data_IF_940288326240
#
_entry.id   IF_940288326240
#
_cell.length_a   1.000
_cell.length_b   1.000
_cell.length_c   1.000
_cell.angle_alpha   90.00
_cell.angle_beta   90.00
_cell.angle_gamma   90.00
#
_symmetry.space_group_name_H-M   'P 1'
#
loop_
_entity.id
_entity.type
_entity.pdbx_description
1 polymer ?
#
# COMPACT_ATOMS: atom_id res chain seq x y z
N UNK A 1 8.26 -9.78 -22.08
CA UNK A 1 6.95 -9.67 -22.31
C UNK A 1 5.98 -9.70 -21.04
N UNK A 2 6.05 -8.42 -20.94
CA UNK A 2 5.26 -8.14 -19.45
C UNK A 2 3.47 -7.99 -19.84
N UNK A 3 3.14 -9.17 -19.78
CA UNK A 3 1.52 -8.90 -20.03
C UNK A 3 0.72 -8.34 -18.65
N UNK A 4 0.29 -7.13 -19.09
CA UNK A 4 -0.48 -6.78 -17.67
C UNK A 4 -1.93 -7.10 -17.63
N UNK A 5 -1.96 -8.04 -16.92
CA UNK A 5 -3.50 -8.34 -16.59
C UNK A 5 -4.33 -8.26 -15.04
N UNK A 6 -5.41 -7.60 -15.55
CA UNK A 6 -6.43 -7.44 -14.66
C UNK A 6 -7.02 -7.94 -14.01
N UNK A 7 -7.03 -8.50 -12.47
CA UNK A 7 -7.83 -9.22 -11.48
C UNK A 7 -8.48 -8.62 -10.73
N UNK A 8 -9.88 -8.97 -10.75
CA UNK A 8 -11.06 -8.44 -10.28
C UNK A 8 -11.51 -9.63 -9.47
N UNK A 9 -11.46 -9.68 -7.91
CA UNK A 9 -11.89 -10.29 -6.78
C UNK A 9 -12.78 -9.99 -6.32
N UNK A 10 -13.63 -10.52 -6.02
CA UNK A 10 -15.56 -10.31 -5.12
C UNK A 10 -14.95 -11.55 -3.69
N UNK A 11 -14.77 -10.59 -2.35
CA UNK A 11 -14.49 -11.66 -1.18
C UNK A 11 -16.47 -11.34 -1.21
N UNK A 12 -16.97 -12.26 -0.32
CA UNK A 12 -18.18 -12.43 0.51
C UNK A 12 -17.58 -13.29 2.23
N UNK A 13 -18.79 -12.93 2.73
CA UNK A 13 -19.36 -13.48 4.27
C UNK A 13 -17.61 -13.08 4.96
N UNK A 14 -17.18 -14.07 5.77
CA UNK A 14 -16.09 -13.99 6.22
C UNK A 14 -14.89 -12.99 5.73
N UNK A 15 -14.18 -13.62 5.23
CA UNK A 15 -13.40 -12.99 4.16
C UNK A 15 -13.36 -11.70 3.47
N UNK A 16 -14.42 -11.20 3.53
CA UNK A 16 -14.74 -9.89 3.53
C UNK A 16 -14.33 -9.30 4.40
N UNK A 17 -15.26 -9.61 5.66
CA UNK A 17 -15.04 -8.87 7.12
C UNK A 17 -13.55 -8.94 7.62
N UNK A 18 -13.07 -9.86 7.38
CA UNK A 18 -11.66 -9.82 7.53
C UNK A 18 -10.83 -8.99 6.93
N UNK A 19 -10.82 -8.51 5.54
CA UNK A 19 -10.03 -8.05 4.70
C UNK A 19 -10.35 -6.47 5.23
N UNK A 20 -11.49 -6.31 5.79
CA UNK A 20 -11.98 -4.63 6.37
C UNK A 20 -11.47 -4.74 7.57
N UNK A 21 -11.49 -5.57 8.52
CA UNK A 21 -10.78 -5.23 9.61
C UNK A 21 -9.44 -5.21 9.48
N UNK A 22 -8.76 -5.89 8.73
CA UNK A 22 -7.14 -5.63 8.80
C UNK A 22 -6.48 -4.01 7.86
N UNK A 23 -7.39 -3.54 7.41
CA UNK A 23 -7.64 -2.48 6.81
C UNK A 23 -8.07 -1.64 8.08
N UNK A 24 -9.17 -1.34 8.86
CA UNK A 24 -9.64 -0.97 10.26
C UNK A 24 -8.44 -0.64 11.11
N UNK A 25 -7.54 -1.72 11.50
CA UNK A 25 -6.69 -1.57 12.33
C UNK A 25 -5.14 -1.81 12.13
N UNK A 26 -5.13 -0.90 10.47
CA UNK A 26 -4.16 -0.26 10.17
C UNK A 26 -2.65 -0.93 9.84
N UNK A 27 -2.87 -2.40 9.59
CA UNK A 27 -2.01 -3.33 9.51
C UNK A 27 -1.68 -3.01 7.48
N UNK A 28 -2.64 -2.61 7.11
CA UNK A 28 -2.75 -2.68 5.74
C UNK A 28 -3.24 -1.27 5.16
N UNK A 29 -2.96 -0.59 4.12
CA UNK A 29 -3.60 0.83 3.62
C UNK A 29 -4.71 0.33 2.77
N UNK A 30 -4.73 -0.55 2.49
CA UNK A 30 -5.75 -0.82 1.03
C UNK A 30 -6.13 -2.60 1.24
N UNK A 31 -7.20 -2.69 1.25
CA UNK A 31 -7.50 -3.94 0.68
C UNK A 31 -6.68 -4.85 0.38
N UNK A 32 -6.52 -4.71 -1.48
CA UNK A 32 -5.37 -5.17 -2.05
C UNK A 32 -3.95 -5.37 -1.64
N UNK A 33 -3.48 -4.72 -0.67
CA UNK A 33 -2.03 -4.95 -0.10
C UNK A 33 -2.25 -5.78 0.64
N UNK A 34 -3.10 -6.49 1.58
CA UNK A 34 -3.66 -7.11 2.17
C UNK A 34 -4.13 -8.69 1.64
N UNK A 35 -4.77 -8.65 0.43
CA UNK A 35 -4.58 -9.44 -0.39
C UNK A 35 -2.87 -9.97 -0.80
N UNK A 36 -2.37 -9.23 -1.08
CA UNK A 36 -1.10 -9.33 -1.82
C UNK A 36 -0.12 -9.96 -0.21
N UNK A 37 0.23 -9.60 0.43
CA UNK A 37 0.53 -9.66 1.63
C UNK A 37 0.07 -10.92 1.95
N UNK A 38 -1.06 -10.91 2.04
CA UNK A 38 -1.70 -12.57 2.30
C UNK A 38 -1.24 -14.07 1.45
N UNK A 39 -1.33 -13.28 0.35
CA UNK A 39 -0.66 -14.92 -0.75
C UNK A 39 0.40 -14.89 -0.64
N UNK A 40 1.49 -13.70 -0.23
CA UNK A 40 3.03 -13.89 0.30
C UNK A 40 3.54 -15.05 0.93
N UNK A 41 2.48 -14.68 2.22
CA UNK A 41 2.47 -15.27 3.81
C UNK A 41 1.96 -16.96 3.23
N UNK A 42 1.37 -17.13 1.95
CA UNK A 42 0.57 -18.17 1.94
C UNK A 42 1.85 -19.46 1.25
N UNK A 43 2.15 -18.79 0.23
CA UNK A 43 3.21 -19.07 -0.48
C UNK A 43 4.49 -19.25 0.16
N UNK A 44 5.05 -18.49 1.06
CA UNK A 44 6.07 -18.61 2.35
C UNK A 44 5.33 -20.30 2.83
N UNK A 45 4.24 -20.16 3.55
CA UNK A 45 3.89 -21.69 4.62
C UNK A 45 3.67 -22.91 3.62
N UNK A 46 3.75 -22.63 2.42
CA UNK A 46 3.56 -23.50 1.09
C UNK A 46 4.82 -24.17 1.15
N UNK A 47 6.15 -23.33 1.41
CA UNK A 47 7.67 -22.80 1.06
C UNK A 47 7.69 -23.20 -0.07
N UNK A 48 6.61 -22.55 -0.85
CA UNK A 48 7.21 -22.21 -2.49
C UNK A 48 8.23 -20.82 -2.42
N UNK A 49 8.18 -20.33 -1.24
CA UNK A 49 8.99 -18.92 -1.12
C UNK A 49 9.50 -19.26 -0.04
N UNK A 50 11.12 -19.09 0.10
CA UNK A 50 11.87 -19.29 1.11
C UNK A 50 12.15 -17.89 1.95
N UNK A 51 11.49 -17.28 3.09
CA UNK A 51 11.83 -16.22 4.11
C UNK A 51 12.99 -15.79 3.54
N UNK A 52 13.76 -16.14 4.02
CA UNK A 52 15.33 -15.62 4.31
C UNK A 52 16.04 -15.29 2.83
N UNK A 53 14.87 -15.71 1.93
CA UNK A 53 16.03 -14.93 0.30
C UNK A 53 14.71 -13.87 -0.10
N UNK A 54 13.47 -13.99 0.19
CA UNK A 54 12.80 -12.65 0.51
C UNK A 54 13.29 -11.54 1.23
N UNK A 55 13.69 -12.00 2.47
CA UNK A 55 14.69 -10.85 3.05
C UNK A 55 15.65 -10.52 2.87
N UNK A 56 16.51 -11.05 2.43
CA UNK A 56 17.63 -10.84 1.71
C UNK A 56 17.21 -9.44 0.28
N UNK A 57 16.83 -10.10 -0.26
CA UNK A 57 15.76 -9.32 -1.60
C UNK A 57 15.54 -7.84 -1.00
N UNK A 58 14.57 -8.02 0.15
CA UNK A 58 14.11 -6.76 0.49
C UNK A 58 15.32 -5.79 1.30
N UNK A 59 15.81 -6.21 2.15
CA UNK A 59 17.31 -5.66 2.53
C UNK A 59 18.23 -4.96 1.63
N UNK A 60 18.05 -5.25 -0.09
CA UNK A 60 19.30 -5.15 -0.97
C UNK A 60 18.03 -3.79 -1.90
N UNK A 61 16.90 -3.80 -1.54
CA UNK A 61 16.69 -2.58 -2.16
C UNK A 61 17.38 -1.72 -1.58
N UNK A 62 17.30 -0.72 -2.26
CA UNK A 62 18.14 0.80 -1.64
C UNK A 62 17.12 1.36 -0.51
N UNK A 63 17.21 1.27 0.25
CA UNK A 63 16.57 2.67 1.57
C UNK A 63 17.08 3.71 0.71
N UNK A 64 15.77 4.53 1.33
CA UNK A 64 16.35 5.90 1.29
C UNK A 64 16.77 6.65 2.78
N UNK A 65 18.49 6.67 2.44
CA UNK A 65 18.60 6.96 3.48
C UNK A 65 18.76 8.63 3.75
N UNK A 66 17.77 8.59 4.01
CA UNK A 66 16.81 10.13 4.83
C UNK A 66 17.80 10.17 6.38
N UNK A 67 17.89 11.37 6.23
CA UNK A 67 17.93 11.63 7.91
C UNK A 67 16.92 11.65 8.97
N UNK A 68 16.54 11.38 10.38
CA UNK A 68 15.16 11.45 10.96
C UNK A 68 14.72 13.01 10.59
N UNK A 69 15.69 14.02 10.63
CA UNK A 69 15.00 15.31 10.35
C UNK A 69 14.44 15.26 8.91
N UNK A 70 14.57 15.35 7.93
CA UNK A 70 14.60 15.03 6.91
C UNK A 70 13.47 13.99 6.30
N UNK A 71 13.16 13.42 7.22
CA UNK A 71 11.98 12.34 7.34
C UNK A 71 10.97 13.00 7.58
N UNK A 72 11.48 14.11 8.76
CA UNK A 72 10.29 14.87 9.65
C UNK A 72 9.70 16.22 8.75
N UNK A 73 10.47 16.18 7.79
CA UNK A 73 9.92 17.34 6.76
C UNK A 73 9.25 17.12 5.72
N UNK A 74 9.87 15.78 5.29
CA UNK A 74 9.01 14.72 4.18
C UNK A 74 7.25 14.90 4.53
N UNK A 75 7.37 14.06 5.70
CA UNK A 75 6.00 13.72 6.42
C UNK A 75 5.39 14.69 6.72
N UNK A 76 6.20 16.52 7.01
CA UNK A 76 5.39 17.64 7.41
C UNK A 76 4.79 18.04 5.80
N UNK A 77 5.71 17.88 4.83
CA UNK A 77 5.21 18.25 3.42
C UNK A 77 4.26 17.77 2.95
N UNK A 78 4.38 16.31 3.24
CA UNK A 78 3.13 15.31 2.62
C UNK A 78 1.81 15.53 3.36
N UNK A 79 2.21 15.91 4.66
CA UNK A 79 0.58 16.44 5.51
C UNK A 79 -0.44 17.78 5.07
N UNK A 80 0.73 18.66 4.48
CA UNK A 80 0.46 20.44 4.50
C UNK A 80 -0.10 20.05 3.22
N UNK A 81 0.53 19.02 2.16
CA UNK A 81 -0.31 19.18 0.85
C UNK A 81 -1.53 18.13 1.15
N UNK A 82 -1.62 17.06 2.04
CA UNK A 82 -3.15 16.89 2.29
C UNK A 82 -4.07 17.53 3.09
N UNK A 83 -3.71 18.89 3.36
CA UNK A 83 -4.41 19.49 3.89
C UNK A 83 -5.24 21.07 2.79
N UNK A 84 -5.08 20.78 1.93
CA UNK A 84 -5.54 21.35 1.19
C UNK A 84 -6.80 21.05 0.04
N UNK A 85 -7.19 19.95 1.15
CA UNK A 85 -8.80 19.49 0.33
C UNK A 85 -9.66 19.34 1.73
N UNK A 86 -9.75 20.54 2.57
CA UNK A 86 -10.94 20.87 3.72
C UNK A 86 -11.71 22.32 3.12
N UNK A 87 -12.90 21.73 2.49
CA UNK A 87 -14.09 22.38 1.84
C UNK A 87 -14.17 22.10 0.72
N UNK A 88 -15.51 21.57 -0.02
CA UNK A 88 -16.23 21.83 -0.93
C UNK A 88 -17.19 20.47 -0.66
N UNK A 89 -18.51 20.99 0.23
CA UNK A 89 -19.94 20.53 0.21
C UNK A 89 -20.42 20.98 -1.36
N UNK A 90 -20.82 19.77 -2.39
CA UNK A 90 -21.65 19.92 -3.59
C UNK A 90 -20.54 20.43 -4.70
N UNK A 91 -19.24 19.87 -4.97
CA UNK A 91 -18.64 19.66 -6.24
C UNK A 91 -17.15 19.05 -6.48
N UNK A 92 -17.05 17.88 -7.29
CA UNK A 92 -15.72 17.46 -7.64
C UNK A 92 -15.33 17.76 -7.57
N UNK A 93 -14.05 17.95 -6.59
CA UNK A 93 -12.48 18.54 -7.62
C UNK A 93 -11.32 17.69 -7.46
N UNK A 94 -11.50 17.88 -9.10
CA UNK A 94 -10.21 17.58 -10.12
C UNK A 94 -8.80 18.59 -9.80
N UNK A 95 -7.87 17.63 -9.46
CA UNK A 95 -6.84 17.86 -9.19
C UNK A 95 -6.38 17.54 -10.61
N UNK A 96 -6.14 18.98 -11.40
CA UNK A 96 -5.25 19.67 -12.11
C UNK A 96 -3.83 19.68 -12.18
N UNK A 97 -3.01 19.05 -13.00
CA UNK A 97 -1.67 19.01 -12.73
C UNK A 97 -0.42 18.22 -12.10
N UNK A 98 -0.90 17.14 -13.43
CA UNK A 98 0.90 17.11 -13.59
C UNK A 98 1.00 15.93 -15.35
N UNK A 99 1.21 16.76 -16.20
CA UNK A 99 1.04 15.96 -17.15
C UNK A 99 2.79 15.25 -17.32
N UNK A 100 2.66 14.34 -18.23
CA UNK A 100 3.76 14.06 -18.72
C UNK A 100 5.22 13.63 -18.02
#
# INVERSE_FOLDING_TARGET
>A
MTETTTLTLKFKGVEASLLKQMVELGFFNTKSEAIRAALIKYAIDLNLLDRKTIWREIQMHKKRNVSPEQLALDIQGIRNATGCCEGIRDKIPYCSGQGF
#
